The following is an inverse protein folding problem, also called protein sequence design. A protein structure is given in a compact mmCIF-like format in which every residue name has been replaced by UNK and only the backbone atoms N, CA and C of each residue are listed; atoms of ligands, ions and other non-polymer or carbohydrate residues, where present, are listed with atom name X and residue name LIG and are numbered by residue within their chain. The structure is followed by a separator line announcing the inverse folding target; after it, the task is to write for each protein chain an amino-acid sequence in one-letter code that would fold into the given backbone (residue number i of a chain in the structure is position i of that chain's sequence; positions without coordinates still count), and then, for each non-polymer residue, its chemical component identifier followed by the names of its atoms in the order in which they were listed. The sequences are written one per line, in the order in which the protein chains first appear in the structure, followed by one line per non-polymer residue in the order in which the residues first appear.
data_IF_837073527337
#
_entry.id   IF_837073527337
#
_cell.length_a   1.000
_cell.length_b   1.000
_cell.length_c   1.000
_cell.angle_alpha   90.00
_cell.angle_beta   90.00
_cell.angle_gamma   90.00
#
_symmetry.space_group_name_H-M   'P 1'
#
loop_
_entity.id
_entity.type
_entity.pdbx_description
1 polymer ?
#
# COMPACT_ATOMS: atom_id res chain seq x y z
N UNK A 1 10.46 10.97 8.20
CA UNK A 1 10.18 11.66 7.15
C UNK A 1 10.40 11.49 5.92
N UNK A 2 9.71 12.09 4.84
CA UNK A 2 8.95 12.15 3.40
C UNK A 2 8.82 13.20 2.77
N UNK A 3 9.34 13.38 1.12
CA UNK A 3 8.90 14.39 0.57
C UNK A 3 8.57 14.17 -0.77
N UNK A 4 7.68 14.55 -1.57
CA UNK A 4 7.65 14.12 -2.89
C UNK A 4 9.10 14.24 -3.87
N UNK A 5 9.96 15.12 -3.65
CA UNK A 5 10.74 15.83 -4.68
C UNK A 5 11.63 14.76 -5.36
N UNK A 6 12.32 14.08 -4.36
CA UNK A 6 12.87 12.90 -4.84
C UNK A 6 11.95 11.59 -5.98
N UNK A 7 10.72 11.63 -5.58
CA UNK A 7 9.35 10.58 -5.98
C UNK A 7 9.38 11.05 -7.33
N UNK A 8 8.76 12.62 -7.12
CA UNK A 8 8.47 12.84 -8.61
C UNK A 8 9.70 13.25 -10.19
N UNK A 9 11.18 13.16 -9.16
CA UNK A 9 12.21 12.96 -10.44
C UNK A 9 12.13 11.54 -10.83
N UNK A 10 11.37 10.50 -9.74
CA UNK A 10 11.32 8.56 -10.17
C UNK A 10 10.38 8.57 -11.08
N UNK A 11 9.57 9.34 -10.57
CA UNK A 11 8.15 9.17 -11.71
C UNK A 11 7.98 10.04 -12.96
N UNK A 12 8.93 10.68 -12.93
CA UNK A 12 9.20 11.88 -14.59
C UNK A 12 10.08 10.99 -15.59
N UNK A 13 10.85 9.73 -14.91
CA UNK A 13 11.25 8.39 -15.77
C UNK A 13 10.36 7.37 -16.60
N UNK A 14 9.08 7.45 -15.92
CA UNK A 14 7.88 6.74 -16.63
C UNK A 14 7.77 6.58 -18.58
N UNK A 15 7.36 5.65 -18.96
CA UNK A 15 7.35 5.38 -19.96
C UNK A 15 6.07 6.22 -20.80
N UNK A 16 6.05 7.18 -22.24
CA UNK A 16 5.28 7.11 -22.91
C UNK A 16 3.68 6.75 -22.65
N UNK A 17 2.71 7.62 -22.04
CA UNK A 17 1.00 7.00 -21.81
C UNK A 17 0.72 6.24 -20.50
N UNK A 18 2.29 6.24 -19.59
CA UNK A 18 1.93 5.94 -18.47
C UNK A 18 2.25 7.03 -17.49
N UNK A 19 1.12 7.06 -16.78
CA UNK A 19 0.60 8.39 -15.67
C UNK A 19 0.58 7.71 -14.03
N UNK A 20 1.56 7.98 -12.95
CA UNK A 20 1.48 7.65 -11.95
C UNK A 20 0.11 8.52 -10.89
N UNK A 21 -0.78 8.15 -10.63
CA UNK A 21 -1.41 8.63 -9.61
C UNK A 21 -3.06 7.58 -10.03
N UNK A 22 -3.65 7.84 -9.14
CA UNK A 22 -5.07 6.83 -9.30
C UNK A 22 -6.67 7.67 -10.41
N UNK A 23 -6.65 6.74 -11.29
CA UNK A 23 -7.52 6.67 -12.17
C UNK A 23 -8.99 6.45 -11.67
N UNK A 24 -9.87 7.26 -11.10
CA UNK A 24 -11.28 6.84 -10.81
C UNK A 24 -12.29 6.02 -12.25
N UNK A 25 -13.87 5.35 -12.16
CA UNK A 25 -14.25 5.04 -13.19
C UNK A 25 -13.84 3.76 -13.32
N UNK A 26 -13.14 3.00 -12.54
CA UNK A 26 -12.87 1.76 -13.10
C UNK A 26 -14.35 0.51 -12.48
N UNK A 27 -14.38 -0.48 -13.04
CA UNK A 27 -15.45 -1.18 -13.35
C UNK A 27 -15.12 -2.42 -12.30
N UNK A 28 -13.82 -2.84 -11.96
CA UNK A 28 -13.19 -3.97 -11.38
C UNK A 28 -11.88 -3.31 -11.12
N UNK A 29 -11.35 -4.30 -10.16
CA UNK A 29 -9.54 -3.12 -9.32
C UNK A 29 -8.83 -4.41 -9.69
N UNK A 30 -7.71 -3.81 -9.95
CA UNK A 30 -6.73 -4.23 -10.26
C UNK A 30 -5.78 -4.19 -8.65
N UNK A 31 -5.62 -5.48 -7.52
CA UNK A 31 -4.72 -4.95 -6.55
C UNK A 31 -3.77 -5.51 -6.74
N UNK A 32 -2.74 -4.86 -5.78
CA UNK A 32 -1.45 -4.82 -5.85
C UNK A 32 -0.85 -5.34 -3.80
N UNK A 33 0.17 -5.94 -4.01
CA UNK A 33 0.33 -5.96 -2.64
C UNK A 33 1.92 -6.00 -2.86
N UNK A 34 2.87 -5.25 -2.07
CA UNK A 34 3.96 -4.81 -2.11
C UNK A 34 5.40 -5.00 -0.92
N UNK A 35 4.73 -5.55 -0.13
CA UNK A 35 5.42 -6.73 1.18
C UNK A 35 6.95 -7.16 0.09
N UNK A 36 7.78 -7.10 1.43
CA UNK A 36 9.05 -7.50 1.08
C UNK A 36 9.31 -9.15 0.93
N UNK A 37 8.65 -9.76 2.04
CA UNK A 37 8.35 -11.48 2.21
C UNK A 37 9.47 -11.37 3.06
N UNK A 38 10.53 -10.84 3.54
CA UNK A 38 11.32 -11.23 4.03
C UNK A 38 11.67 -11.60 5.35
N UNK A 39 10.57 -11.29 6.33
CA UNK A 39 10.53 -11.07 7.57
C UNK A 39 8.81 -11.32 8.08
N UNK A 40 8.72 -11.47 9.07
CA UNK A 40 6.85 -11.87 9.45
C UNK A 40 6.48 -10.26 9.54
N UNK A 41 7.11 -9.45 10.03
CA UNK A 41 7.12 -7.75 9.95
C UNK A 41 6.24 -7.05 8.94
N UNK A 42 6.67 -7.60 7.72
CA UNK A 42 6.25 -8.02 5.99
C UNK A 42 5.92 -8.51 5.14
N UNK A 43 4.79 -9.39 5.62
CA UNK A 43 4.20 -10.73 5.01
C UNK A 43 3.25 -10.39 3.79
N UNK A 44 3.32 -10.54 2.64
CA UNK A 44 2.07 -10.41 1.87
C UNK A 44 0.85 -12.00 2.34
N UNK A 45 1.06 -12.40 3.52
CA UNK A 45 0.13 -13.12 3.60
C UNK A 45 -1.38 -12.77 4.29
N UNK A 46 -0.94 -12.19 5.08
CA UNK A 46 -2.13 -11.36 6.09
C UNK A 46 -2.84 -10.45 4.47
N UNK A 47 -2.32 -9.53 3.36
CA UNK A 47 -3.06 -9.12 2.21
C UNK A 47 -3.11 -9.91 1.27
N UNK A 48 -3.45 -10.67 1.58
CA UNK A 48 -3.83 -12.13 0.47
C UNK A 48 -4.96 -12.57 0.97
N UNK A 49 -5.16 -12.55 2.41
CA UNK A 49 -6.42 -13.08 3.18
C UNK A 49 -7.20 -11.97 3.25
N UNK A 50 -6.62 -10.58 3.26
CA UNK A 50 -7.89 -9.89 3.09
C UNK A 50 -8.67 -10.03 1.79
N UNK A 51 -7.82 -9.39 0.80
CA UNK A 51 -8.35 -9.68 -0.10
C UNK A 51 -9.11 -10.83 -1.25
N UNK A 52 -8.83 -12.06 -0.35
CA UNK A 52 -9.74 -13.55 -0.24
C UNK A 52 -10.89 -13.25 0.29
N UNK A 53 -11.18 -12.18 1.28
CA UNK A 53 -12.06 -12.23 2.16
C UNK A 53 -13.02 -10.91 1.29
N UNK A 54 -12.07 -10.69 0.95
CA UNK A 54 -13.12 -9.07 0.09
C UNK A 54 -13.95 -10.36 -1.34
N UNK A 55 -12.99 -10.98 -1.93
CA UNK A 55 -13.32 -11.54 -3.11
C UNK A 55 -14.13 -12.47 -3.16
N UNK A 56 -14.56 -13.32 -1.68
CA UNK A 56 -15.55 -14.49 -1.44
C UNK A 56 -16.81 -13.45 -0.89
N UNK A 57 -16.87 -12.41 -0.52
CA UNK A 57 -18.15 -11.76 -0.24
C UNK A 57 -18.56 -11.10 -2.03
N UNK A 58 -17.67 -10.62 -2.41
CA UNK A 58 -18.32 -10.04 -3.65
C UNK A 58 -17.14 -10.00 -5.10
N UNK A 59 -17.29 -11.21 -5.76
CA UNK A 59 -16.09 -11.49 -6.65
C UNK A 59 -16.26 -10.34 -7.97
N UNK A 60 -16.80 -9.67 -7.99
CA UNK A 60 -17.60 -8.87 -9.57
C UNK A 60 -16.19 -7.81 -9.24
N UNK A 61 -15.75 -7.48 -7.94
CA UNK A 61 -15.22 -6.14 -8.24
C UNK A 61 -14.00 -6.29 -8.54
N UNK A 62 -13.30 -7.48 -8.67
CA UNK A 62 -11.82 -8.03 -8.51
C UNK A 62 -11.69 -8.54 -10.29
N UNK A 63 -10.68 -7.31 -10.46
CA UNK A 63 -9.90 -8.01 -11.89
C UNK A 63 -8.31 -8.89 -12.05
N UNK A 64 -8.23 -8.59 -11.10
CA UNK A 64 -6.22 -9.24 -10.95
C UNK A 64 -5.85 -8.91 -9.25
N UNK A 65 -5.14 -10.04 -8.74
CA UNK A 65 -4.22 -9.61 -7.30
C UNK A 65 -2.58 -9.70 -8.26
N UNK A 66 -1.98 -9.08 -7.62
CA UNK A 66 -0.45 -8.74 -8.25
C UNK A 66 -0.07 -8.59 -7.02
N UNK A 67 0.75 -9.60 -6.24
CA UNK A 67 1.71 -10.45 -5.62
C UNK A 67 3.54 -9.95 -5.74
N UNK A 68 3.65 -8.35 -5.37
CA UNK A 68 5.21 -8.54 -5.72
C UNK A 68 5.97 -8.91 -4.71
N UNK A 69 7.32 -8.82 -4.92
CA UNK A 69 8.49 -9.61 -3.75
C UNK A 69 8.51 -11.17 -3.43
N UNK A 70 7.75 -12.14 -4.44
CA UNK A 70 7.15 -13.41 -4.24
C UNK A 70 8.22 -14.10 -4.76
N UNK A 71 8.65 -13.98 -6.26
CA UNK A 71 9.12 -14.57 -7.09
C UNK A 71 10.26 -15.72 -6.72
N UNK A 72 11.01 -14.97 -5.45
CA UNK A 72 12.10 -16.46 -4.44
C UNK A 72 11.01 -16.76 -3.70
N UNK A 73 10.20 -17.10 -3.31
CA UNK A 73 9.06 -18.09 -2.74
C UNK A 73 8.35 -19.11 -4.05
N UNK A 74 8.70 -18.63 -4.97
CA UNK A 74 8.14 -20.07 -5.72
C UNK A 74 8.23 -21.24 -5.46
N UNK A 75 9.23 -21.91 -4.86
CA UNK A 75 9.64 -22.96 -4.65
C UNK A 75 9.45 -23.40 -3.00
N UNK A 76 9.04 -22.51 -2.16
CA UNK A 76 8.77 -22.61 -0.86
C UNK A 76 7.59 -22.97 -0.30
N UNK A 77 7.92 -24.12 0.32
CA UNK A 77 6.92 -25.33 0.22
C UNK A 77 5.49 -24.84 1.03
N UNK A 78 5.75 -24.31 2.20
CA UNK A 78 4.64 -23.53 2.95
C UNK A 78 3.85 -22.53 2.30
N UNK A 79 4.40 -21.71 1.24
CA UNK A 79 4.37 -20.51 1.05
C UNK A 79 2.93 -21.24 -0.68
N UNK A 80 3.78 -21.91 -1.43
CA UNK A 80 3.73 -22.35 -2.36
C UNK A 80 1.95 -23.40 -2.01
N UNK A 81 1.65 -24.06 -0.54
CA UNK A 81 0.35 -24.73 -0.48
C UNK A 81 -0.53 -23.64 0.60
N UNK A 82 0.16 -22.69 1.10
CA UNK A 82 -0.77 -21.59 1.61
C UNK A 82 -1.66 -21.09 0.18
N UNK A 83 -0.77 -20.79 -0.73
CA UNK A 83 -1.30 -19.82 -1.98
C UNK A 83 -2.34 -20.71 -3.00
N UNK A 84 -2.21 -22.10 -3.11
CA UNK A 84 -3.35 -22.86 -3.33
C UNK A 84 -4.19 -22.97 -2.79
N UNK A 85 -4.57 -22.65 -1.71
CA UNK A 85 -5.73 -22.77 -0.91
C UNK A 85 -6.61 -21.78 -0.49
N UNK A 86 -6.34 -20.34 -1.61
CA UNK A 86 -6.82 -19.50 -1.79
C UNK A 86 -7.76 -19.29 -3.26
N UNK A 87 -8.82 -19.09 -3.19
CA UNK A 87 -9.76 -19.40 -4.10
C UNK A 87 -9.88 -17.90 -5.21
N UNK A 88 -8.89 -16.96 -4.93
CA UNK A 88 -8.32 -16.01 -6.12
C UNK A 88 -6.85 -16.80 -7.14
N UNK A 89 -6.35 -17.43 -6.00
CA UNK A 89 -5.11 -18.31 -6.80
C UNK A 89 -6.02 -19.36 -7.67
N UNK A 90 -6.76 -20.34 -6.99
CA UNK A 90 -7.46 -21.03 -7.63
C UNK A 90 -7.76 -20.95 -8.93
N UNK A 91 -8.87 -19.89 -8.89
CA UNK A 91 -9.59 -19.20 -9.77
C UNK A 91 -8.41 -18.44 -11.09
N UNK A 92 -7.51 -18.62 -10.99
CA UNK A 92 -6.11 -17.67 -11.79
C UNK A 92 -6.08 -16.41 -12.14
N UNK A 93 -7.04 -15.45 -10.88
CA UNK A 93 -6.38 -14.24 -10.64
C UNK A 93 -5.56 -14.06 -10.03
N UNK A 94 -4.41 -14.22 -9.59
CA UNK A 94 -3.22 -14.23 -8.89
C UNK A 94 -2.34 -14.02 -9.17
N UNK A 95 -1.35 -13.16 -10.01
CA UNK A 95 -0.15 -13.45 -9.98
C UNK A 95 1.30 -12.99 -9.23
N UNK A 96 2.22 -13.65 -9.26
CA UNK A 96 3.31 -13.88 -7.88
C UNK A 96 4.35 -13.38 -9.32
N UNK A 97 5.40 -11.86 -8.61
CA UNK A 97 5.64 -11.00 -9.00
C UNK A 97 7.37 -10.67 -8.51
N UNK A 98 7.71 -9.70 -9.11
CA UNK A 98 9.53 -9.81 -9.22
C UNK A 98 9.22 -8.42 -7.88
N UNK A 99 10.06 -8.09 -7.75
CA UNK A 99 10.55 -6.12 -7.38
C UNK A 99 10.69 -5.24 -8.06
N UNK A 100 9.64 -4.43 -7.46
CA UNK A 100 9.58 -3.29 -8.83
C UNK A 100 9.52 -1.79 -8.33
N UNK A 101 9.65 -0.56 -8.80
CA UNK A 101 9.04 0.21 -8.27
C UNK A 101 7.85 0.31 -7.99
N UNK A 102 7.62 1.18 -6.81
CA UNK A 102 5.91 1.20 -6.63
C UNK A 102 5.27 1.75 -8.15
N UNK A 103 6.09 2.94 -8.15
CA UNK A 103 5.52 3.99 -8.87
C UNK A 103 5.52 3.57 -10.37
N UNK A 104 6.24 2.95 -10.88
CA UNK A 104 6.26 2.16 -12.22
C UNK A 104 5.20 1.21 -12.29
N UNK A 105 5.11 0.15 -11.41
CA UNK A 105 3.95 -0.66 -11.60
C UNK A 105 2.77 -0.16 -11.52
N UNK A 106 2.35 0.91 -10.00
CA UNK A 106 1.10 0.91 -10.04
C UNK A 106 0.28 1.63 -11.45
N UNK A 107 1.36 2.67 -11.74
CA UNK A 107 1.10 3.64 -13.36
C UNK A 107 0.46 2.84 -14.11
N UNK A 108 0.89 1.55 -14.44
CA UNK A 108 0.47 0.31 -15.77
C UNK A 108 -0.12 -0.96 -15.14
N UNK A 109 -0.22 -0.90 -13.68
CA UNK A 109 -0.58 -2.61 -13.17
C UNK A 109 -1.47 -2.57 -12.18
N UNK A 110 -1.43 -1.05 -11.63
CA UNK A 110 -2.32 -1.28 -10.08
C UNK A 110 -3.59 -0.10 -9.94
N UNK A 111 -4.33 -0.35 -9.60
CA UNK A 111 -5.81 0.65 -9.21
C UNK A 111 -5.99 0.72 -7.38
N UNK A 112 -5.41 -0.62 -6.43
CA UNK A 112 -5.21 -0.52 -5.30
C UNK A 112 -4.32 -1.01 -4.39
N UNK A 113 -3.89 -0.81 -3.41
CA UNK A 113 -2.93 -1.09 -2.44
C UNK A 113 -3.57 -2.12 -1.25
N UNK A 114 -3.14 -3.07 -0.81
CA UNK A 114 -3.51 -4.10 0.21
C UNK A 114 -2.14 -4.15 0.91
N UNK A 115 -1.76 -3.71 2.14
CA UNK A 115 -0.77 -3.76 2.68
C UNK A 115 -0.62 -4.01 4.21
N UNK A 116 0.12 -5.05 4.89
CA UNK A 116 0.09 -5.52 6.50
C UNK A 116 1.49 -5.29 6.86
N UNK A 117 1.33 -4.41 7.90
CA UNK A 117 2.53 -4.43 8.71
C UNK A 117 2.71 -4.43 10.50
N UNK A 118 3.36 -5.24 11.01
CA UNK A 118 3.45 -5.60 12.43
C UNK A 118 4.39 -4.42 13.19
N UNK A 119 3.58 -3.83 13.46
CA UNK A 119 4.21 -3.19 14.69
C UNK A 119 5.81 -2.16 13.88
N UNK A 120 5.39 -1.76 12.68
CA UNK A 120 6.11 -0.95 11.93
C UNK A 120 5.56 0.37 11.43
N UNK A 121 5.62 1.56 12.08
CA UNK A 121 5.16 2.68 11.86
C UNK A 121 5.42 3.40 10.84
N UNK A 122 6.64 3.05 10.06
CA UNK A 122 7.31 4.01 9.04
C UNK A 122 7.29 3.23 7.86
N UNK A 123 6.73 3.49 6.75
CA UNK A 123 6.37 2.74 5.42
C UNK A 123 6.54 4.07 4.28
N UNK A 124 7.47 3.97 3.59
CA UNK A 124 7.67 4.99 2.69
C UNK A 124 6.67 5.02 1.46
N UNK A 125 5.89 3.28 1.00
CA UNK A 125 5.37 2.88 0.06
C UNK A 125 3.76 3.70 0.44
N UNK A 126 3.40 3.67 1.62
CA UNK A 126 2.65 4.39 2.16
C UNK A 126 2.11 6.02 1.47
N UNK A 127 2.97 6.76 1.75
CA UNK A 127 3.20 7.74 1.64
C UNK A 127 3.56 7.87 0.15
N UNK A 128 4.04 7.35 -0.73
CA UNK A 128 3.56 7.43 -2.11
C UNK A 128 2.28 7.17 -2.79
N UNK A 129 1.41 6.40 -2.19
CA UNK A 129 0.48 5.45 -2.36
C UNK A 129 -0.27 7.06 -2.39
N UNK A 130 -0.35 7.28 -0.77
CA UNK A 130 -1.35 8.71 -0.57
C UNK A 130 -1.37 9.91 -1.41
N UNK A 131 0.34 9.67 -2.02
CA UNK A 131 0.32 11.32 -2.99
C UNK A 131 -0.13 11.12 -4.18
N UNK A 132 -0.36 9.95 -4.27
CA UNK A 132 -1.02 9.40 -6.09
C UNK A 132 -2.39 8.51 -5.59
N UNK A 133 -3.18 9.23 -4.52
CA UNK A 133 -4.44 8.86 -4.67
C UNK A 133 -5.21 7.90 -4.54
N UNK A 134 -4.35 6.73 -4.63
CA UNK A 134 -4.86 5.25 -4.94
C UNK A 134 -5.24 4.84 -3.25
N UNK A 135 -6.55 4.18 -3.75
CA UNK A 135 -6.92 3.33 -2.08
C UNK A 135 -6.08 2.53 -1.88
N UNK A 136 -5.47 2.80 -0.35
CA UNK A 136 -4.56 2.34 0.57
C UNK A 136 -5.63 1.79 1.54
N UNK A 137 -5.19 0.28 1.13
CA UNK A 137 -5.96 -0.85 2.69
C UNK A 137 -4.98 -1.47 3.52
N UNK A 138 -5.02 -0.69 4.96
CA UNK A 138 -3.87 -0.67 5.89
C UNK A 138 -4.54 -0.93 7.20
N UNK A 139 -3.73 -1.97 7.89
CA UNK A 139 -3.40 -1.55 9.65
C UNK A 139 -2.76 -0.72 10.27
N UNK A 140 -1.82 -0.07 9.78
CA UNK A 140 -1.39 1.29 10.33
C UNK A 140 -2.09 2.25 10.83
N UNK A 141 -2.17 2.25 13.11
CA UNK A 141 -2.60 2.81 13.47
C UNK A 141 -1.74 4.74 12.89
N UNK A 142 -0.67 4.87 12.96
CA UNK A 142 -0.30 6.14 12.25
C UNK A 142 -0.40 7.22 11.28
N UNK A 143 -1.26 5.90 10.47
CA UNK A 143 -1.92 6.82 9.30
C UNK A 143 -3.30 7.71 9.54
N UNK A 144 -3.96 7.67 10.64
CA UNK A 144 -4.99 7.93 11.25
C UNK A 144 -5.98 7.56 11.05
N UNK A 145 -6.81 8.79 9.94
CA UNK A 145 -8.33 8.75 8.90
C UNK A 145 -7.65 8.38 7.56
N UNK A 146 -6.04 8.55 7.20
CA UNK A 146 -5.92 8.42 6.10
C UNK A 146 -5.73 6.84 5.48
N UNK A 147 -5.94 6.67 4.17
CA UNK A 147 -5.92 5.19 4.05
C UNK A 147 -7.65 4.72 4.42
N UNK A 148 -8.17 3.39 4.48
CA UNK A 148 -8.89 2.45 4.83
C UNK A 148 -8.42 1.55 5.61
N UNK A 149 -8.48 1.96 7.01
CA UNK A 149 -7.96 1.09 8.05
C UNK A 149 -8.80 -0.17 8.35
N UNK A 150 -8.19 -1.18 9.21
CA UNK A 150 -8.05 -2.65 9.36
C UNK A 150 -7.35 -2.87 10.90
N UNK A 151 -7.92 -2.87 11.62
CA UNK A 151 -7.43 -3.61 12.60
C UNK A 151 -6.83 -4.23 12.69
N UNK A 152 -5.53 -4.71 13.82
CA UNK A 152 -4.29 -6.09 13.79
C UNK A 152 -4.38 -6.66 12.91
N UNK A 153 -4.90 -7.92 12.46
CA UNK A 153 -4.37 -9.18 11.68
C UNK A 153 -6.20 -9.57 11.29
N UNK A 154 -7.38 -8.70 11.44
CA UNK A 154 -8.63 -9.07 11.32
C UNK A 154 -8.84 -8.63 9.36
N UNK A 155 -8.29 -10.14 9.09
CA UNK A 155 -8.65 -9.99 7.31
C UNK A 155 -9.52 -9.93 7.09
N UNK A 156 -11.40 -10.36 8.19
CA UNK A 156 -12.54 -9.67 7.76
C UNK A 156 -12.82 -8.07 7.81
N UNK A 157 -12.12 -7.74 8.19
CA UNK A 157 -12.16 -6.67 8.72
C UNK A 157 -11.72 -5.75 7.20
N UNK A 158 -10.55 -6.31 7.22
CA UNK A 158 -9.30 -5.39 5.63
C UNK A 158 -10.33 -6.23 4.32
N UNK A 159 -11.16 -6.99 4.44
CA UNK A 159 -12.11 -7.40 3.35
C UNK A 159 -13.09 -6.58 3.10
N UNK A 160 -13.42 -6.03 4.25
CA UNK A 160 -14.91 -4.78 4.55
C UNK A 160 -13.90 -4.06 4.04
N UNK A 161 -12.74 -3.27 4.52
CA UNK A 161 -12.66 -2.12 4.21
C UNK A 161 -11.75 -2.07 2.45
N UNK A 162 -11.49 -2.82 2.14
CA UNK A 162 -11.07 -3.16 0.92
C UNK A 162 -12.40 -2.53 -0.30
N UNK A 163 -13.31 -3.29 -0.15
CA UNK A 163 -14.97 -3.91 -0.80
C UNK A 163 -15.35 -2.07 -0.04
N UNK A 164 -15.34 -1.26 0.93
CA UNK A 164 -15.96 -0.35 1.14
C UNK A 164 -14.92 0.85 0.30
N UNK A 165 -13.45 0.75 0.29
CA UNK A 165 -12.99 1.31 -0.92
C UNK A 165 -13.31 1.64 -2.21
N UNK A 166 -13.47 0.29 -2.92
CA UNK A 166 -14.03 -0.08 -3.80
C UNK A 166 -15.40 0.74 -4.33
N UNK A 167 -16.67 0.83 -3.06
CA UNK A 167 -17.89 1.34 -3.55
C UNK A 167 -17.68 2.75 -3.24
N UNK A 168 -16.60 3.43 -2.46
CA UNK A 168 -17.05 4.89 -1.93
C UNK A 168 -15.92 5.57 -2.62
N UNK A 169 -14.55 5.20 -2.82
CA UNK A 169 -13.46 5.80 -3.31
C UNK A 169 -13.65 6.80 -4.44
N UNK A 170 -14.18 6.76 -5.32
CA UNK A 170 -14.49 7.90 -6.43
C UNK A 170 -15.45 8.77 -6.24
N UNK A 171 -16.28 8.88 -5.62
CA UNK A 171 -17.48 9.80 -4.80
C UNK A 171 -16.38 10.65 -3.69
N UNK A 172 -15.73 9.89 -2.92
CA UNK A 172 -15.01 10.45 -1.90
C UNK A 172 -13.58 11.00 -1.90
N UNK A 173 -13.21 10.80 -3.28
CA UNK A 173 -11.92 11.16 -3.77
C UNK A 173 -11.10 12.38 -2.98
N UNK A 174 -12.07 13.79 -2.96
CA UNK A 174 -11.50 15.04 -2.15
C UNK A 174 -11.06 14.83 -0.78
N UNK A 175 -11.91 14.06 0.03
CA UNK A 175 -11.74 13.76 1.26
C UNK A 175 -10.42 12.94 1.53
N UNK A 176 -10.59 12.41 0.68
CA UNK A 176 -9.53 10.57 0.91
C UNK A 176 -7.88 11.91 0.53
N UNK A 177 -7.71 12.81 -0.32
CA UNK A 177 -7.03 13.69 -0.45
C UNK A 177 -6.55 14.59 0.98
N UNK A 178 -7.84 15.43 1.28
CA UNK A 178 -7.52 16.25 2.03
C UNK A 178 -7.07 15.62 3.83
N UNK A 179 -7.61 14.34 3.60
CA UNK A 179 -7.06 13.43 5.03
C UNK A 179 -5.44 12.75 4.35
N UNK A 180 -5.25 12.25 3.69
CA UNK A 180 -3.79 12.17 2.79
C UNK A 180 -2.45 13.14 2.55
N UNK A 181 -3.49 14.55 2.96
CA UNK A 181 -2.28 15.69 2.51
C UNK A 181 -2.01 15.85 4.16
N UNK A 182 -3.01 15.53 5.49
CA UNK A 182 -2.69 15.85 6.62
C UNK A 182 -1.52 14.80 7.11
N UNK A 183 -1.39 13.29 6.57
CA UNK A 183 -0.44 12.90 6.63
C UNK A 183 1.06 13.60 6.19
N UNK A 184 1.02 13.26 5.08
CA UNK A 184 2.04 13.93 4.29
C UNK A 184 2.49 15.46 4.68
N UNK A 185 2.00 16.10 5.13
CA UNK A 185 1.82 17.48 5.56
C UNK A 185 2.99 17.13 7.21
N UNK A 186 2.49 16.29 7.76
CA UNK A 186 3.35 15.61 9.59
C UNK A 186 4.52 15.17 9.06
N UNK A 187 4.69 14.53 7.77
CA UNK A 187 5.77 14.02 7.55
C UNK A 187 7.18 14.73 6.94
N UNK A 188 6.13 15.54 6.49
CA UNK A 188 7.39 16.75 5.31
C UNK A 188 8.53 16.98 6.13
N UNK A 189 9.48 17.18 5.01
CA UNK A 189 10.85 17.90 5.67
C UNK A 189 10.90 19.39 6.15
N UNK A 190 9.52 20.16 5.55
CA UNK A 190 9.80 21.27 6.05
C UNK A 190 8.36 21.90 7.13
N UNK A 191 7.96 20.28 7.43
CA UNK A 191 7.08 20.74 8.61
C UNK A 191 8.06 21.31 9.86
N UNK A 192 7.48 22.31 10.67
CA UNK A 192 8.35 23.07 11.53
C UNK A 192 8.98 21.61 13.06
N UNK A 193 8.04 21.65 13.18
CA UNK A 193 8.29 20.00 14.07
C UNK A 193 9.35 19.12 13.73
N UNK A 194 8.88 18.86 12.93
CA UNK A 194 10.26 17.76 12.44
C UNK A 194 11.34 18.68 12.16
N UNK A 195 12.02 19.73 11.93
CA UNK A 195 12.97 20.63 11.83
C UNK A 195 13.41 20.63 13.06
N UNK A 196 12.76 21.11 13.86
CA UNK A 196 13.32 20.96 15.30
C UNK A 196 14.01 20.09 15.98
N UNK A 197 12.97 18.91 15.71
CA UNK A 197 13.37 17.76 16.60
C UNK A 197 14.79 17.00 15.97
N UNK A 198 14.63 17.16 14.95
CA UNK A 198 16.28 16.56 14.13
C UNK A 198 17.47 17.80 14.25
N UNK A 199 17.08 19.07 14.32
CA UNK A 199 18.16 19.96 15.09
C UNK A 199 18.59 20.01 16.36
N UNK A 200 17.38 19.62 16.91
CA UNK A 200 17.61 19.28 18.53
C UNK A 200 18.49 17.60 18.58
N UNK A 201 18.31 17.10 17.99
CA UNK A 201 18.70 15.48 17.93
C UNK A 201 19.96 15.69 17.84
N UNK A 202 20.79 16.43 16.87
CA UNK A 202 21.68 17.09 16.55
C UNK A 202 22.63 17.53 16.97
N UNK A 203 22.14 18.68 17.71
CA UNK A 203 22.95 19.54 18.89
C UNK A 203 22.85 18.74 20.05
N UNK A 204 22.43 17.51 20.80
CA UNK A 204 22.42 16.66 21.84
C UNK A 204 23.83 16.02 21.33
N UNK A 205 24.01 15.35 20.14
CA UNK A 205 25.15 14.88 19.93
C UNK A 205 27.07 15.57 20.34
N UNK A 206 26.38 16.97 20.76
CA UNK A 206 27.39 17.78 20.64
C UNK A 206 27.71 18.76 22.06
N UNK A 207 26.54 18.23 23.08
CA UNK A 207 26.60 18.42 24.06
C UNK A 207 27.27 18.18 25.32
N UNK A 208 27.64 17.04 25.08
CA UNK A 208 28.79 15.86 25.78
C UNK A 208 30.20 16.08 25.54
N UNK A 209 30.98 16.57 24.40
CA UNK A 209 31.86 16.81 23.94
C UNK A 209 32.26 17.92 24.38
#
# INVERSE_FOLDING_TARGET
IWHPMLFDKARATLGPGLAFGYQPGKPRWRVTMFEPNICMVKSSIIPMLVTEEAYRAKPEFLEIVRVCNTLHLKDHTTFVHFAKRLDIVDHGLTTFESRYAVYEFMAAFGDAVVSHTWENAQNYLYYELLYGDYPLIHNSPFLGDAGYFYPDFDCQAGGRALLQAFAEHDANLDAYRERSKRVLDSVSIYNPDNVAAYTDAIASLYRDA
#
